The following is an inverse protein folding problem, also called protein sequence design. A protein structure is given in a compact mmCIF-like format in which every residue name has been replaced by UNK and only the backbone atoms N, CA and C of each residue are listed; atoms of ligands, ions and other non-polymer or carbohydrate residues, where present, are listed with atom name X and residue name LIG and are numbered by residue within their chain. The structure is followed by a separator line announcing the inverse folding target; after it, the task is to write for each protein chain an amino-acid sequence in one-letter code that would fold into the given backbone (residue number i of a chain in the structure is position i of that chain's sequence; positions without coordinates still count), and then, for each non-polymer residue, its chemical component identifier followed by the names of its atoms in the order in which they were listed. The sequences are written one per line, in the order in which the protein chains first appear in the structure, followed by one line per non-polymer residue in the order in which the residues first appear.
data_IF_711166235054
#
_entry.id   IF_711166235054
#
_cell.length_a   1.000
_cell.length_b   1.000
_cell.length_c   1.000
_cell.angle_alpha   90.00
_cell.angle_beta   90.00
_cell.angle_gamma   90.00
#
_symmetry.space_group_name_H-M   'P 1'
#
loop_
_entity.id
_entity.type
_entity.pdbx_description
1 polymer ?
#
# COMPACT_ATOMS: atom_id res chain seq x y z
N UNK A 1 -0.08 66.81 0.82
CA UNK A 1 0.55 66.60 2.21
C UNK A 1 -0.42 65.03 2.24
N UNK A 2 -1.40 64.88 2.25
CA UNK A 2 -2.27 63.89 2.58
C UNK A 2 -1.92 62.47 2.00
N UNK A 3 -1.74 62.66 0.70
CA UNK A 3 -1.54 61.61 -0.34
C UNK A 3 -0.17 60.91 0.20
N UNK A 4 0.76 62.18 0.16
CA UNK A 4 1.94 60.75 0.84
C UNK A 4 2.45 60.41 2.10
N UNK A 5 1.28 60.94 3.23
CA UNK A 5 1.39 60.10 4.26
C UNK A 5 0.67 58.86 4.04
N UNK A 6 -0.73 58.70 3.07
CA UNK A 6 -1.22 57.70 3.07
C UNK A 6 -0.25 56.20 2.00
N UNK A 7 0.53 57.18 1.25
CA UNK A 7 1.74 56.05 0.64
C UNK A 7 2.70 55.25 1.29
N UNK A 8 2.92 56.14 1.97
CA UNK A 8 4.30 55.76 3.29
C UNK A 8 3.76 55.36 4.47
N UNK A 9 2.14 55.00 4.57
CA UNK A 9 1.18 54.14 5.29
C UNK A 9 1.61 52.92 4.98
N UNK A 10 0.97 52.34 3.68
CA UNK A 10 0.78 51.64 2.91
C UNK A 10 2.28 50.53 2.75
N UNK A 11 3.57 51.48 2.26
CA UNK A 11 4.82 50.80 2.72
C UNK A 11 4.82 50.32 4.09
N UNK A 12 4.67 50.66 5.12
CA UNK A 12 4.97 50.27 6.21
C UNK A 12 4.26 49.34 6.58
N UNK A 13 2.88 49.37 6.20
CA UNK A 13 1.99 47.93 6.47
C UNK A 13 2.72 46.98 5.21
N UNK A 14 3.19 46.62 4.20
CA UNK A 14 3.50 45.73 3.13
C UNK A 14 4.75 45.15 3.74
N UNK A 15 5.92 45.99 4.32
CA UNK A 15 6.85 45.81 4.89
C UNK A 15 6.95 44.96 5.94
N UNK A 16 5.80 45.49 6.88
CA UNK A 16 5.43 45.13 8.38
C UNK A 16 5.22 43.77 8.19
N UNK A 17 3.88 43.64 7.20
CA UNK A 17 3.17 42.56 6.87
C UNK A 17 4.54 40.84 6.34
N UNK A 18 5.07 41.73 5.28
CA UNK A 18 6.07 40.79 5.01
C UNK A 18 6.89 40.27 5.80
N UNK A 19 7.64 41.11 6.73
CA UNK A 19 8.38 40.78 7.93
C UNK A 19 7.94 39.52 9.21
N UNK A 20 6.97 39.65 9.59
CA UNK A 20 5.62 38.89 10.01
C UNK A 20 5.24 38.02 9.97
N UNK A 21 5.35 37.72 8.40
CA UNK A 21 5.11 36.63 7.89
C UNK A 21 6.34 35.61 7.65
N UNK A 22 7.57 36.10 7.53
CA UNK A 22 8.82 35.67 7.02
C UNK A 22 9.08 35.44 9.10
N UNK A 23 9.08 35.89 9.66
CA UNK A 23 9.40 35.22 11.59
C UNK A 23 8.57 34.21 11.89
N UNK A 24 7.22 34.20 11.56
CA UNK A 24 6.23 33.44 11.81
C UNK A 24 6.38 32.06 10.85
N UNK A 25 6.83 32.13 9.50
CA UNK A 25 6.50 31.09 8.67
C UNK A 25 7.33 29.87 9.27
N UNK A 26 8.15 29.96 9.59
CA UNK A 26 9.36 28.58 10.01
C UNK A 26 8.53 27.96 11.01
N UNK A 27 7.37 26.84 10.29
CA UNK A 27 6.96 25.87 11.20
C UNK A 27 8.59 24.97 11.72
N UNK A 28 8.20 24.72 13.16
CA UNK A 28 8.91 23.77 13.72
C UNK A 28 8.90 22.75 13.43
N UNK A 29 10.06 22.33 12.99
CA UNK A 29 9.76 20.50 12.50
C UNK A 29 10.18 19.69 13.00
N UNK A 30 8.39 19.68 13.75
CA UNK A 30 7.87 18.28 14.55
C UNK A 30 9.02 17.12 14.23
N UNK A 31 10.04 17.18 15.00
CA UNK A 31 10.72 15.65 14.89
C UNK A 31 9.63 14.71 15.31
N UNK A 32 8.97 13.96 14.59
CA UNK A 32 8.43 12.68 14.82
C UNK A 32 8.92 11.88 15.08
N UNK A 33 9.62 11.27 16.11
CA UNK A 33 10.09 10.19 16.87
C UNK A 33 9.13 8.82 16.43
N UNK A 34 9.32 8.22 15.27
CA UNK A 34 8.68 7.03 14.80
C UNK A 34 9.46 5.96 15.96
N UNK A 35 8.06 4.95 16.73
CA UNK A 35 8.47 4.29 17.57
C UNK A 35 9.04 3.12 16.75
N UNK A 36 10.31 2.36 17.69
CA UNK A 36 10.91 1.37 17.05
C UNK A 36 10.09 0.37 16.57
N UNK A 37 10.04 -0.48 15.45
CA UNK A 37 9.44 -1.64 15.39
C UNK A 37 9.18 -2.71 16.35
N UNK A 38 8.02 -3.00 16.89
CA UNK A 38 7.24 -3.99 17.72
C UNK A 38 7.27 -5.09 16.94
N UNK A 39 7.94 -6.38 17.56
CA UNK A 39 7.42 -7.79 17.05
C UNK A 39 5.97 -8.16 17.04
N UNK A 40 5.49 -8.77 16.12
CA UNK A 40 4.45 -9.49 16.22
C UNK A 40 4.08 -10.20 17.46
N UNK A 41 5.40 -11.10 18.11
CA UNK A 41 4.49 -11.36 19.59
C UNK A 41 4.45 -10.59 19.89
N UNK A 42 5.29 -9.68 20.36
CA UNK A 42 4.76 -8.69 21.38
C UNK A 42 3.59 -7.45 21.29
N UNK A 43 3.21 -7.87 20.52
CA UNK A 43 1.79 -7.16 19.77
C UNK A 43 0.87 -7.99 20.49
N UNK A 44 0.79 -9.20 19.76
CA UNK A 44 -0.05 -10.32 20.42
C UNK A 44 0.17 -10.72 22.00
N UNK A 45 0.99 -10.18 22.27
CA UNK A 45 0.98 -10.75 24.22
C UNK A 45 0.02 -8.94 24.70
N UNK A 46 0.86 -7.84 24.08
CA UNK A 46 0.38 -6.89 24.82
C UNK A 46 -1.68 -6.86 24.43
N UNK A 47 -2.04 -7.31 23.29
CA UNK A 47 -3.41 -7.10 22.86
C UNK A 47 -3.82 -8.33 24.29
N UNK A 48 -3.35 -9.47 24.24
CA UNK A 48 -3.83 -10.52 25.58
C UNK A 48 -3.51 -9.78 26.94
N UNK A 49 -2.87 -9.41 27.32
CA UNK A 49 -2.76 -8.19 28.82
C UNK A 49 -3.69 -7.24 28.67
N UNK A 50 -3.71 -6.69 27.50
CA UNK A 50 -5.07 -5.39 27.67
C UNK A 50 -6.51 -6.11 27.88
N UNK A 51 -7.12 -4.96 28.36
CA UNK A 51 -8.75 -5.10 29.29
C UNK A 51 -9.80 -5.80 28.00
N UNK A 52 -8.82 -5.73 25.93
CA UNK A 52 -9.37 -6.48 25.63
C UNK A 52 -9.08 -8.02 25.31
N UNK A 53 -8.32 -8.47 25.55
CA UNK A 53 -7.88 -10.22 26.41
C UNK A 53 -8.81 -10.51 26.82
N UNK A 54 -9.43 -9.66 28.05
CA UNK A 54 -10.67 -10.61 28.74
C UNK A 54 -12.22 -10.60 27.80
N UNK A 55 -12.04 -10.18 26.86
CA UNK A 55 -13.22 -10.34 25.87
C UNK A 55 -12.97 -11.59 25.11
N UNK A 56 -11.89 -11.87 24.75
CA UNK A 56 -11.59 -12.98 24.09
C UNK A 56 -11.23 -14.11 24.43
N UNK A 57 -11.39 -14.42 25.69
CA UNK A 57 -11.45 -15.35 26.97
C UNK A 57 -13.09 -16.23 26.82
N UNK A 58 -13.92 -15.63 26.70
CA UNK A 58 -15.34 -15.81 26.18
C UNK A 58 -15.75 -16.33 25.14
N UNK A 59 -14.38 -16.04 24.22
CA UNK A 59 -15.49 -16.71 23.07
C UNK A 59 -14.33 -18.04 22.41
N UNK A 60 -13.35 -18.55 23.22
CA UNK A 60 -12.40 -18.92 23.30
C UNK A 60 -13.32 -20.55 24.12
N UNK A 61 -14.45 -20.11 24.57
CA UNK A 61 -15.01 -21.29 25.58
C UNK A 61 -16.26 -21.60 24.87
N UNK A 62 -16.71 -21.20 23.44
CA UNK A 62 -17.53 -21.99 22.44
C UNK A 62 -17.31 -22.60 21.47
N UNK A 63 -15.60 -22.53 21.18
CA UNK A 63 -15.41 -23.57 20.00
C UNK A 63 -14.59 -25.05 20.40
N UNK A 64 -15.18 -25.94 21.05
CA UNK A 64 -13.88 -27.02 21.83
C UNK A 64 -13.66 -28.47 20.36
N UNK A 65 -14.64 -27.92 19.52
CA UNK A 65 -14.40 -29.41 18.50
C UNK A 65 -14.00 -29.73 17.30
N UNK A 66 -13.38 -28.48 16.85
CA UNK A 66 -13.47 -28.65 15.41
C UNK A 66 -11.59 -27.61 15.22
N UNK A 67 -10.84 -27.60 16.44
CA UNK A 67 -9.88 -27.50 16.26
C UNK A 67 -8.94 -28.44 16.44
N UNK A 68 -9.45 -29.24 17.30
CA UNK A 68 -8.21 -30.40 17.68
C UNK A 68 -8.02 -31.41 16.70
N UNK A 69 -9.08 -31.57 15.83
CA UNK A 69 -8.53 -32.97 14.64
C UNK A 69 -7.91 -31.88 13.29
N UNK A 70 -7.30 -30.57 13.72
CA UNK A 70 -5.78 -29.90 12.84
C UNK A 70 -4.80 -29.88 13.09
N UNK A 71 -4.59 -30.22 14.56
CA UNK A 71 -3.45 -30.56 15.37
C UNK A 71 -2.15 -31.73 15.20
N UNK A 72 -3.44 -32.80 14.96
CA UNK A 72 -2.99 -34.26 14.77
C UNK A 72 -3.00 -34.66 13.75
N UNK A 73 -2.66 -33.71 12.22
CA UNK A 73 -2.66 -34.60 11.47
C UNK A 73 -1.67 -33.45 10.83
N UNK A 74 -1.08 -32.33 11.41
CA UNK A 74 0.31 -31.52 11.01
C UNK A 74 1.51 -32.23 11.78
N UNK A 75 1.88 -32.41 13.15
CA UNK A 75 2.76 -32.87 13.27
C UNK A 75 3.41 -34.25 13.06
N UNK A 76 2.27 -35.39 12.11
CA UNK A 76 3.03 -36.60 11.60
C UNK A 76 3.42 -36.04 10.16
N UNK A 77 3.41 -35.26 9.36
CA UNK A 77 3.71 -34.82 8.15
C UNK A 77 4.95 -33.76 8.62
N UNK A 78 5.44 -33.19 9.19
CA UNK A 78 6.89 -32.63 9.30
C UNK A 78 7.97 -33.43 10.29
N UNK A 79 7.79 -34.50 10.42
CA UNK A 79 8.74 -35.19 11.48
C UNK A 79 9.50 -36.25 10.21
N UNK A 80 8.59 -36.09 8.71
CA UNK A 80 9.35 -36.40 7.45
C UNK A 80 10.18 -36.24 6.44
N UNK A 81 10.68 -34.48 7.42
CA UNK A 81 11.30 -33.72 5.76
C UNK A 81 12.59 -33.31 6.71
N UNK A 82 13.02 -34.05 7.58
CA UNK A 82 14.36 -32.58 8.73
C UNK A 82 15.32 -33.42 8.25
N UNK A 83 15.82 -34.81 7.29
CA UNK A 83 17.02 -35.51 7.62
C UNK A 83 17.64 -35.17 6.26
N UNK A 84 17.46 -34.75 5.24
CA UNK A 84 17.63 -34.87 3.51
C UNK A 84 17.92 -32.90 2.78
N UNK A 85 18.15 -32.61 3.60
CA UNK A 85 18.83 -31.18 3.07
C UNK A 85 19.76 -30.07 3.43
N UNK A 86 20.27 -30.69 4.49
CA UNK A 86 21.72 -29.70 4.27
C UNK A 86 23.02 -30.06 3.61
N UNK A 87 23.62 -29.24 3.11
CA UNK A 87 25.02 -29.84 2.31
C UNK A 87 24.72 -29.98 0.49
N UNK A 88 25.29 -28.72 0.10
CA UNK A 88 25.71 -29.04 -1.24
C UNK A 88 25.24 -28.05 -2.24
N UNK A 89 25.20 -27.09 -1.77
CA UNK A 89 24.46 -25.54 -2.86
C UNK A 89 24.94 -24.23 -2.68
N UNK A 90 26.08 -24.22 -1.69
CA UNK A 90 26.64 -22.88 -1.23
C UNK A 90 27.66 -22.67 -1.91
N UNK A 91 27.65 -22.03 -3.54
CA UNK A 91 28.91 -21.22 -4.19
C UNK A 91 27.42 -20.32 -5.09
N UNK A 92 27.09 -19.27 -5.37
CA UNK A 92 27.22 -18.49 -6.41
C UNK A 92 25.51 -17.88 -6.13
N UNK A 93 24.64 -17.51 -5.08
CA UNK A 93 24.02 -17.36 -5.02
C UNK A 93 23.50 -16.28 -4.65
N UNK A 94 23.98 -15.24 -5.57
CA UNK A 94 23.91 -13.59 -4.77
C UNK A 94 22.33 -13.26 -3.60
N UNK A 95 21.94 -13.32 -2.87
CA UNK A 95 21.57 -13.47 -1.49
C UNK A 95 20.31 -12.41 -2.05
N UNK A 96 19.62 -12.17 -2.42
CA UNK A 96 18.30 -10.50 -2.77
C UNK A 96 18.15 -10.43 -1.08
N UNK A 97 18.14 -9.11 -0.66
CA UNK A 97 17.84 -8.72 0.40
C UNK A 97 16.60 -9.20 1.01
N UNK A 98 16.23 -9.91 2.45
CA UNK A 98 14.63 -10.17 2.64
C UNK A 98 13.57 -9.72 2.34
N UNK A 99 13.84 -8.01 2.08
CA UNK A 99 12.86 -7.35 2.10
C UNK A 99 13.44 -6.05 1.50
N UNK A 100 12.48 -5.36 0.76
CA UNK A 100 12.60 -4.03 -0.33
C UNK A 100 11.32 -2.66 0.33
N UNK A 101 12.35 -2.06 0.38
CA UNK A 101 11.47 -0.40 0.80
C UNK A 101 10.79 -0.24 -0.79
N UNK A 102 10.63 0.03 -1.40
CA UNK A 102 10.01 0.75 -2.69
C UNK A 102 9.56 2.00 -2.34
N UNK A 103 10.04 3.27 -2.95
CA UNK A 103 10.25 4.27 -2.75
C UNK A 103 8.88 5.20 -3.50
N UNK A 104 7.45 4.46 -3.21
CA UNK A 104 6.40 4.63 -3.91
C UNK A 104 5.84 6.05 -2.97
N UNK A 105 5.82 7.19 -3.58
CA UNK A 105 5.28 8.42 -3.11
C UNK A 105 3.61 8.03 -2.86
N UNK A 106 3.39 8.64 -1.90
CA UNK A 106 1.81 8.71 -1.18
C UNK A 106 0.87 9.52 -1.46
N UNK A 107 -0.51 8.94 -1.62
CA UNK A 107 -1.43 9.95 -1.60
C UNK A 107 -2.89 9.12 -0.62
N UNK A 108 -3.75 9.76 -0.09
CA UNK A 108 -4.87 9.32 0.61
C UNK A 108 -6.19 9.61 -0.42
N UNK A 109 -6.99 8.49 -0.19
CA UNK A 109 -8.25 8.81 -1.16
C UNK A 109 -8.93 9.86 -1.19
N UNK A 110 -8.50 10.36 0.02
CA UNK A 110 -9.45 11.96 0.42
C UNK A 110 -7.74 12.69 0.41
N UNK A 111 -7.52 13.44 -0.70
CA UNK A 111 -6.31 14.37 -0.22
C UNK A 111 -6.56 15.75 0.36
N UNK A 112 -7.36 15.85 0.33
CA UNK A 112 -7.89 17.09 1.42
C UNK A 112 -8.33 16.85 2.95
N UNK A 113 -8.50 15.15 3.10
CA UNK A 113 -9.20 14.93 4.27
C UNK A 113 -11.02 15.02 4.34
N UNK A 114 -11.55 15.13 3.05
CA UNK A 114 -13.18 15.15 2.91
C UNK A 114 -13.35 14.04 2.43
N UNK A 115 -13.87 13.40 3.43
CA UNK A 115 -14.77 11.87 3.17
C UNK A 115 -15.95 12.17 2.59
N UNK A 116 -16.10 12.35 2.01
CA UNK A 116 -17.66 12.48 1.05
C UNK A 116 -18.03 10.90 0.30
N UNK A 117 -18.97 10.91 0.05
CA UNK A 117 -19.41 9.73 -0.76
C UNK A 117 -18.83 8.82 -1.91
N UNK A 118 -18.33 10.07 -2.43
CA UNK A 118 -16.85 9.99 -3.70
C UNK A 118 -15.60 9.15 -3.21
N UNK A 119 -14.91 9.82 -1.87
CA UNK A 119 -14.10 9.68 -1.20
C UNK A 119 -14.19 8.61 -0.88
N UNK A 120 -14.90 8.09 -0.13
CA UNK A 120 -15.21 6.77 0.75
C UNK A 120 -15.06 5.51 -0.41
N UNK A 121 -14.91 5.96 -1.46
CA UNK A 121 -15.11 4.80 -2.08
C UNK A 121 -13.45 4.72 -3.41
N UNK A 122 -12.63 5.89 -3.25
CA UNK A 122 -11.14 6.01 -4.09
C UNK A 122 -10.60 5.10 -3.83
N UNK A 123 -10.08 3.59 -2.80
CA UNK A 123 -9.16 3.50 -2.51
C UNK A 123 -8.50 2.37 -3.39
N UNK A 124 -9.17 2.27 -4.50
CA UNK A 124 -8.46 1.64 -5.68
C UNK A 124 -7.60 2.51 -6.52
N UNK A 125 -8.35 3.50 -6.83
CA UNK A 125 -7.69 4.33 -7.32
C UNK A 125 -6.70 5.08 -7.23
N UNK A 126 -6.74 5.59 -5.77
CA UNK A 126 -5.57 5.60 -5.07
C UNK A 126 -4.28 5.13 -4.58
N UNK A 127 -4.68 3.51 -5.40
CA UNK A 127 -3.54 2.67 -5.00
C UNK A 127 -2.89 2.73 -6.27
N UNK A 128 -3.72 2.83 -7.21
CA UNK A 128 -3.39 2.57 -8.66
C UNK A 128 -2.51 3.87 -8.95
N UNK A 129 -2.42 5.48 -8.71
CA UNK A 129 -2.39 6.65 -8.97
C UNK A 129 -0.78 6.43 -8.02
N UNK A 130 -0.53 5.46 -6.57
CA UNK A 130 0.66 5.68 -6.32
C UNK A 130 1.83 4.64 -6.75
N UNK A 131 1.29 3.35 -7.40
CA UNK A 131 1.42 2.81 -8.31
C UNK A 131 2.20 3.25 -9.61
N UNK A 132 1.05 3.80 -10.39
CA UNK A 132 1.72 4.71 -11.13
C UNK A 132 2.45 5.52 -11.45
N UNK A 133 2.18 6.49 -10.36
CA UNK A 133 3.76 7.36 -10.25
C UNK A 133 4.78 6.55 -9.52
N UNK A 134 5.42 5.99 -9.10
CA UNK A 134 6.12 5.18 -9.10
C UNK A 134 6.96 4.63 -10.11
N UNK A 135 6.75 4.10 -11.00
CA UNK A 135 6.77 3.53 -12.03
C UNK A 135 7.04 4.66 -13.06
N UNK A 136 6.60 5.82 -12.69
CA UNK A 136 6.60 7.12 -13.87
C UNK A 136 7.96 7.45 -13.40
N UNK A 137 8.61 6.79 -12.09
CA UNK A 137 9.94 7.45 -11.32
C UNK A 137 9.70 8.73 -10.09
N UNK A 138 8.11 9.09 -10.07
CA UNK A 138 8.02 9.75 -9.08
C UNK A 138 9.09 10.01 -7.98
N UNK A 139 9.55 10.47 -6.84
CA UNK A 139 10.52 10.29 -6.11
C UNK A 139 9.55 10.22 -4.90
N UNK A 140 10.08 9.15 -3.45
CA UNK A 140 9.48 9.16 -2.28
C UNK A 140 8.73 10.37 -1.86
N UNK A 141 8.06 10.32 -1.39
CA UNK A 141 7.05 11.94 -0.40
C UNK A 141 6.04 11.41 -0.59
N UNK A 142 4.62 12.31 -0.43
CA UNK A 142 3.65 13.15 -0.61
C UNK A 142 2.95 13.96 -1.97
N UNK A 143 2.57 12.77 -2.71
CA UNK A 143 2.08 13.39 -4.17
C UNK A 143 1.06 14.53 -3.72
N UNK A 144 1.31 15.75 -4.32
CA UNK A 144 0.76 17.36 -4.45
C UNK A 144 -0.66 16.96 -4.06
N UNK A 145 -2.04 17.06 -3.27
CA UNK A 145 -2.97 16.70 -2.83
C UNK A 145 -4.13 17.54 -3.95
N UNK A 146 -3.48 18.55 -4.85
CA UNK A 146 -4.75 19.26 -5.94
C UNK A 146 -4.17 18.06 -7.10
N UNK A 147 -3.13 17.69 -7.04
CA UNK A 147 -2.69 16.46 -8.11
C UNK A 147 -3.21 15.46 -8.06
N UNK A 148 -3.31 14.78 -6.86
CA UNK A 148 -4.26 13.73 -6.34
C UNK A 148 -5.37 13.77 -6.57
N UNK A 149 -6.49 14.78 -6.15
CA UNK A 149 -7.38 15.16 -6.41
C UNK A 149 -8.23 15.03 -7.86
N UNK A 150 -7.48 16.17 -8.55
CA UNK A 150 -7.64 15.94 -9.74
C UNK A 150 -7.24 14.81 -10.51
N UNK A 151 -6.39 13.86 -10.51
CA UNK A 151 -6.25 12.50 -10.77
C UNK A 151 -7.26 11.59 -10.80
N UNK A 152 -7.44 11.63 -9.57
CA UNK A 152 -8.76 10.64 -8.17
C UNK A 152 -10.19 10.92 -9.31
N UNK A 153 -10.22 12.07 -9.31
CA UNK A 153 -11.97 12.40 -10.04
C UNK A 153 -11.89 12.15 -11.68
N UNK A 154 -10.82 12.45 -12.38
CA UNK A 154 -10.65 11.40 -13.82
C UNK A 154 -10.80 10.41 -13.73
N UNK A 155 -10.31 9.78 -12.75
CA UNK A 155 -10.14 7.79 -12.77
C UNK A 155 -11.41 7.61 -12.33
N UNK A 156 -12.15 8.10 -11.36
CA UNK A 156 -13.62 8.05 -10.97
C UNK A 156 -14.59 8.39 -13.04
N UNK A 157 -14.35 9.64 -13.10
CA UNK A 157 -15.16 9.45 -14.40
C UNK A 157 -14.81 8.63 -15.38
N UNK A 158 -13.85 8.37 -15.51
CA UNK A 158 -13.33 7.27 -16.52
C UNK A 158 -13.91 5.91 -16.22
N UNK A 159 -13.98 5.77 -15.03
CA UNK A 159 -14.49 4.08 -14.74
C UNK A 159 -16.14 4.14 -14.79
N UNK A 160 -16.45 4.86 -14.06
CA UNK A 160 -17.94 5.11 -14.88
C UNK A 160 -18.24 5.24 -16.39
N UNK A 161 -17.40 5.98 -17.40
CA UNK A 161 -17.68 5.12 -18.77
C UNK A 161 -17.34 3.93 -18.97
N UNK A 162 -16.55 3.23 -18.15
CA UNK A 162 -15.82 2.28 -18.92
C UNK A 162 -17.21 1.17 -18.15
N UNK A 163 -17.25 1.03 -16.83
CA UNK A 163 -18.11 0.08 -16.46
C UNK A 163 -19.30 0.40 -15.93
N UNK A 164 -19.38 1.96 -16.03
CA UNK A 164 -21.05 2.50 -15.51
C UNK A 164 -20.98 2.57 -14.04
N UNK A 165 -19.72 2.35 -13.11
CA UNK A 165 -19.86 2.80 -11.69
C UNK A 165 -18.44 2.65 -11.57
N UNK A 166 -17.72 3.58 -10.14
CA UNK A 166 -16.57 3.45 -9.55
C UNK A 166 -16.26 2.36 -8.41
N UNK A 167 -17.69 2.69 -7.96
CA UNK A 167 -17.43 2.00 -6.25
C UNK A 167 -17.40 0.47 -6.06
N UNK A 168 -16.20 0.03 -5.17
CA UNK A 168 -15.86 -1.14 -4.88
C UNK A 168 -15.56 -1.99 -6.52
N UNK A 169 -14.41 -1.85 -6.69
CA UNK A 169 -13.93 -2.52 -8.04
C UNK A 169 -12.88 -3.83 -7.80
N UNK A 170 -13.74 -4.60 -8.54
CA UNK A 170 -13.21 -6.33 -8.37
C UNK A 170 -11.49 -5.73 -8.75
N UNK A 171 -10.30 -6.69 -8.03
CA UNK A 171 -9.61 -6.40 -8.58
C UNK A 171 -9.25 -6.90 -9.87
N UNK A 172 -9.76 -7.39 -11.02
CA UNK A 172 -9.69 -7.99 -12.53
C UNK A 172 -10.22 -6.27 -12.89
N UNK A 173 -11.57 -5.89 -12.24
CA UNK A 173 -12.12 -4.91 -12.52
C UNK A 173 -10.92 -3.51 -12.68
N UNK A 174 -10.29 -3.04 -11.36
CA UNK A 174 -9.00 -2.36 -11.07
C UNK A 174 -8.05 -2.63 -12.68
N UNK A 175 -7.49 -3.94 -12.44
CA UNK A 175 -6.79 -4.40 -13.41
C UNK A 175 -6.69 -4.23 -14.83
N UNK A 176 -7.80 -4.23 -15.46
CA UNK A 176 -9.16 -3.94 -16.88
C UNK A 176 -8.56 -2.58 -16.83
N UNK A 177 -9.04 -1.61 -15.58
CA UNK A 177 -8.68 -0.20 -15.89
C UNK A 177 -7.99 0.31 -15.88
N UNK A 178 -6.56 -0.28 -15.31
CA UNK A 178 -5.16 0.27 -15.37
C UNK A 178 -4.89 -0.09 -17.07
N UNK A 179 -4.80 -1.23 -17.56
CA UNK A 179 -4.28 -1.55 -18.62
C UNK A 179 -5.02 -0.35 -19.44
N UNK A 180 -6.25 -0.16 -19.45
CA UNK A 180 -7.20 1.06 -20.07
C UNK A 180 -6.81 2.23 -20.26
N UNK A 181 -6.73 2.55 -18.90
CA UNK A 181 -6.16 4.53 -18.39
C UNK A 181 -4.52 4.65 -18.88
N UNK A 182 -4.60 4.05 -18.50
CA UNK A 182 -2.69 4.32 -18.12
C UNK A 182 -1.83 3.17 -19.43
N UNK A 183 -2.20 2.51 -19.80
CA UNK A 183 -1.83 1.81 -20.85
C UNK A 183 -0.76 0.64 -20.40
N UNK A 184 -0.82 0.34 -19.21
CA UNK A 184 -0.09 -1.07 -18.60
C UNK A 184 -0.09 -2.32 -19.31
N UNK A 185 1.20 -2.94 -19.87
CA UNK A 185 0.98 -3.53 -20.75
C UNK A 185 1.18 -4.96 -19.63
N UNK A 186 1.40 -4.63 -18.39
CA UNK A 186 1.75 -5.97 -17.20
C UNK A 186 1.07 -5.94 -15.91
N UNK A 187 -0.19 -6.23 -16.23
CA UNK A 187 -1.23 -6.06 -15.06
C UNK A 187 -1.59 -7.53 -14.80
N UNK A 188 -1.34 -8.04 -13.59
CA UNK A 188 -1.65 -9.26 -13.29
C UNK A 188 -2.59 -9.58 -12.22
N UNK A 189 -4.00 -10.22 -11.97
CA UNK A 189 -4.19 -10.78 -10.88
C UNK A 189 -3.73 -11.90 -10.10
N UNK A 190 -3.39 -11.94 -9.08
CA UNK A 190 -2.76 -13.53 -8.64
C UNK A 190 -3.97 -13.52 -7.28
N UNK A 191 -4.54 -14.82 -7.40
CA UNK A 191 -5.57 -15.66 -6.51
C UNK A 191 -4.33 -15.70 -5.13
N UNK A 192 -4.93 -15.21 -4.07
CA UNK A 192 -3.93 -15.82 -2.84
C UNK A 192 -2.50 -15.68 -3.43
N UNK A 193 -1.94 -14.89 -3.48
CA UNK A 193 -0.73 -14.47 -3.53
C UNK A 193 0.44 -14.77 -2.27
N UNK A 194 0.42 -15.82 -1.87
CA UNK A 194 1.63 -16.65 -1.02
C UNK A 194 2.69 -15.78 -1.20
N UNK A 195 3.85 -15.53 -0.35
CA UNK A 195 4.75 -15.29 -0.43
C UNK A 195 5.91 -16.05 -1.21
N UNK A 196 5.47 -16.68 -2.29
CA UNK A 196 6.72 -17.91 -3.07
C UNK A 196 7.77 -17.09 -3.57
N UNK A 197 8.84 -17.04 -2.26
CA UNK A 197 9.67 -16.53 -2.59
C UNK A 197 10.88 -16.63 -3.56
N UNK A 198 11.13 -15.86 -4.58
CA UNK A 198 11.22 -15.84 -5.85
C UNK A 198 10.66 -16.98 -6.99
N UNK A 199 10.34 -18.23 -6.45
CA UNK A 199 10.19 -19.40 -6.95
C UNK A 199 9.22 -19.78 -7.78
N UNK A 200 8.34 -19.18 -6.84
CA UNK A 200 6.49 -19.33 -7.55
C UNK A 200 6.50 -18.48 -9.15
N UNK A 201 7.04 -17.19 -9.26
CA UNK A 201 6.60 -16.78 -10.51
C UNK A 201 7.63 -17.85 -11.43
N UNK A 202 8.05 -18.38 -11.49
CA UNK A 202 9.14 -19.22 -12.30
C UNK A 202 8.14 -20.27 -12.94
N UNK A 203 7.43 -21.09 -12.09
CA UNK A 203 7.21 -22.29 -12.60
C UNK A 203 5.72 -21.96 -13.29
N UNK A 204 5.18 -20.69 -12.85
CA UNK A 204 3.60 -20.37 -13.76
C UNK A 204 4.63 -20.21 -15.31
N UNK A 205 5.19 -19.82 -15.69
CA UNK A 205 5.96 -19.28 -16.54
C UNK A 205 6.44 -21.03 -17.48
N UNK A 206 6.81 -21.20 -17.10
CA UNK A 206 7.51 -22.88 -17.69
C UNK A 206 6.04 -23.59 -17.98
N UNK A 207 5.04 -23.40 -16.94
CA UNK A 207 3.54 -24.40 -17.47
C UNK A 207 3.18 -23.54 -18.75
N UNK A 208 3.23 -22.13 -18.96
CA UNK A 208 2.25 -21.48 -19.65
C UNK A 208 3.35 -21.43 -20.74
N UNK A 209 4.33 -21.51 -21.19
CA UNK A 209 5.10 -21.85 -22.05
C UNK A 209 4.89 -23.88 -23.00
N UNK A 210 4.93 -24.64 -21.65
CA UNK A 210 5.40 -25.74 -22.11
C UNK A 210 4.07 -25.75 -23.01
N UNK A 211 2.25 -25.52 -22.25
CA UNK A 211 1.56 -25.47 -22.77
C UNK A 211 0.97 -24.89 -23.83
N UNK A 212 1.83 -24.06 -25.10
CA UNK A 212 1.97 -23.38 -26.04
C UNK A 212 2.80 -24.35 -26.86
N UNK A 213 3.49 -24.85 -26.63
CA UNK A 213 4.22 -25.92 -27.35
C UNK A 213 4.14 -27.55 -27.13
N UNK A 214 2.90 -28.01 -27.08
CA UNK A 214 2.53 -29.37 -26.82
C UNK A 214 2.11 -29.62 -28.38
N UNK A 215 2.73 -30.68 -29.42
CA UNK A 215 2.29 -30.76 -30.50
C UNK A 215 1.20 -31.22 -30.50
N UNK A 216 -0.01 -30.30 -31.15
CA UNK A 216 -1.25 -31.12 -31.43
C UNK A 216 -1.26 -32.35 -32.16
N UNK A 217 -2.31 -33.49 -31.58
CA UNK A 217 -2.42 -34.45 -31.89
C UNK A 217 -3.84 -34.71 -32.70
#
# INVERSE_FOLDING_TARGET
MKLIWLKLFVIVVLLGGSWAFYSFGSRKDVVFEVPSAVSFEEVVEQVRSSEFGVRSKQIEQIIPEEVSRFEEDTQKAEESLEDQQTTSLAEGVSLLPPEVNLAVPFTSQAPFANWDEVHEDTCEEASVLMVHAFYEGQARGTIDPNVAEEVLMDMVESENLIFGYFKDTTAEETARFVRTYYGHERVEVLDNPRHAGSQGLYEKRIYRERSRHAPRR
#
